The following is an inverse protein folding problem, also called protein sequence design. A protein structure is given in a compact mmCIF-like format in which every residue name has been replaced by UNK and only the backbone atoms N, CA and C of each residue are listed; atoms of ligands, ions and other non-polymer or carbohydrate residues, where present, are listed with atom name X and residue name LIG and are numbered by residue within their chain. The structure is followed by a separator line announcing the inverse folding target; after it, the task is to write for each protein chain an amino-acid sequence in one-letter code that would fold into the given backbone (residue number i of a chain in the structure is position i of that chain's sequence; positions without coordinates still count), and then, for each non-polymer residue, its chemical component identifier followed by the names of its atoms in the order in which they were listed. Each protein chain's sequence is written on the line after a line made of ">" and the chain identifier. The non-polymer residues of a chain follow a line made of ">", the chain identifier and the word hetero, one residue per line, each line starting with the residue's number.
data_IF_666391136741
#
_entry.id   IF_666391136741
#
_cell.length_a   1.000
_cell.length_b   1.000
_cell.length_c   1.000
_cell.angle_alpha   90.00
_cell.angle_beta   90.00
_cell.angle_gamma   90.00
#
_symmetry.space_group_name_H-M   'P 1'
#
loop_
_entity.id
_entity.type
_entity.pdbx_description
1 polymer ?
#
# COMPACT_ATOMS: atom_id res chain seq x y z
N UNK A 1 -25.03 -1.16 -8.40
CA UNK A 1 -24.38 -0.36 -9.60
C UNK A 1 -25.09 0.58 -10.05
N UNK A 2 -26.01 0.94 -10.37
CA UNK A 2 -26.45 2.00 -11.40
C UNK A 2 -26.37 3.66 -10.69
N UNK A 3 -26.13 3.63 -9.22
CA UNK A 3 -25.80 5.00 -8.83
C UNK A 3 -24.61 5.65 -8.31
N UNK A 4 -23.24 4.80 -8.52
CA UNK A 4 -22.54 5.36 -8.64
C UNK A 4 -22.43 5.27 -10.32
N UNK A 5 -22.45 4.86 -10.60
CA UNK A 5 -22.21 5.12 -12.06
C UNK A 5 -23.19 6.97 -12.96
N UNK A 6 -24.38 7.09 -12.10
CA UNK A 6 -25.02 7.92 -12.72
C UNK A 6 -25.01 9.09 -11.41
N UNK A 7 -24.15 9.30 -11.10
CA UNK A 7 -24.36 9.85 -9.49
C UNK A 7 -23.59 11.25 -9.72
N UNK A 8 -24.02 12.52 -9.50
CA UNK A 8 -23.33 13.91 -9.53
C UNK A 8 -22.43 14.21 -8.36
N UNK A 9 -21.45 14.46 -8.34
CA UNK A 9 -20.81 14.77 -7.40
C UNK A 9 -20.72 16.58 -7.31
N UNK A 10 -20.94 16.73 -5.84
CA UNK A 10 -21.86 18.08 -5.18
C UNK A 10 -20.29 18.33 -4.47
N UNK A 11 -19.59 17.70 -3.67
CA UNK A 11 -18.70 18.03 -3.05
C UNK A 11 -18.31 17.18 -2.37
N UNK A 12 -16.88 17.56 -1.29
CA UNK A 12 -16.30 17.03 0.12
C UNK A 12 -17.26 17.68 0.70
N UNK A 13 -17.17 17.16 2.03
CA UNK A 13 -17.59 16.95 3.28
C UNK A 13 -16.52 17.00 3.90
N UNK A 14 -15.82 16.46 4.34
CA UNK A 14 -14.22 16.25 5.35
C UNK A 14 -13.36 15.22 4.39
N UNK A 15 -12.32 14.96 5.26
CA UNK A 15 -11.75 14.08 5.07
C UNK A 15 -11.75 12.55 4.55
N UNK A 16 -13.09 12.23 5.04
CA UNK A 16 -13.63 10.50 4.53
C UNK A 16 -14.78 10.66 3.69
N UNK A 17 -15.54 11.50 3.92
CA UNK A 17 -17.12 11.92 3.56
C UNK A 17 -17.11 13.10 2.15
N UNK A 18 -17.91 12.39 1.50
CA UNK A 18 -18.53 13.50 0.26
C UNK A 18 -20.18 13.58 -0.07
N UNK A 19 -20.27 14.55 -0.67
CA UNK A 19 -21.70 14.61 -1.27
C UNK A 19 -22.32 13.89 -2.36
N UNK A 20 -23.29 13.16 -2.69
CA UNK A 20 -23.30 12.88 -4.43
C UNK A 20 -24.57 13.01 -4.23
N UNK A 21 -25.45 13.65 -5.75
CA UNK A 21 -26.82 13.60 -6.14
C UNK A 21 -26.99 12.11 -6.94
N UNK A 22 -27.94 11.56 -6.73
CA UNK A 22 -28.65 10.58 -7.62
C UNK A 22 -30.15 10.70 -7.67
N UNK A 23 -30.18 11.04 -8.91
CA UNK A 23 -31.43 11.80 -8.94
C UNK A 23 -32.23 12.40 -8.27
N UNK A 24 -33.13 12.79 -7.18
CA UNK A 24 -33.35 13.54 -6.50
C UNK A 24 -33.57 13.31 -4.99
N UNK A 25 -32.40 12.55 -5.02
CA UNK A 25 -31.61 12.08 -3.29
C UNK A 25 -30.53 12.77 -3.26
N UNK A 26 -29.95 13.22 -2.33
CA UNK A 26 -28.87 14.05 -2.08
C UNK A 26 -27.96 13.18 -0.95
N UNK A 27 -26.63 12.21 -0.85
CA UNK A 27 -26.43 11.21 -0.13
C UNK A 27 -24.88 11.29 0.42
N UNK A 28 -24.83 10.93 1.33
CA UNK A 28 -23.22 10.96 2.31
C UNK A 28 -22.86 9.56 0.99
N UNK A 29 -21.67 9.83 1.23
CA UNK A 29 -20.99 8.97 1.16
C UNK A 29 -19.43 8.48 1.39
N UNK A 30 -19.15 7.62 2.13
CA UNK A 30 -17.58 7.58 2.62
C UNK A 30 -16.65 7.54 1.55
N UNK A 31 -15.79 8.19 0.97
CA UNK A 31 -15.34 8.34 0.12
C UNK A 31 -14.19 7.23 0.24
N UNK A 32 -13.52 7.39 1.61
CA UNK A 32 -12.20 7.01 1.89
C UNK A 32 -12.70 4.77 1.91
N UNK A 33 -13.46 4.75 1.82
CA UNK A 33 -13.85 3.18 2.46
C UNK A 33 -14.41 3.26 0.54
N UNK A 34 -15.14 3.81 -0.18
CA UNK A 34 -15.03 3.65 -1.49
C UNK A 34 -14.08 3.71 -2.14
N UNK A 35 -12.81 4.24 -2.25
CA UNK A 35 -11.74 3.88 -2.72
C UNK A 35 -10.52 3.17 -2.18
N UNK A 36 -11.22 2.46 -0.83
CA UNK A 36 -10.20 1.24 -0.45
C UNK A 36 -10.84 0.64 -1.31
N UNK A 37 -12.08 0.14 -1.38
CA UNK A 37 -12.32 -1.45 -2.43
C UNK A 37 -12.26 -1.27 -3.81
N UNK A 38 -12.28 0.38 -4.27
CA UNK A 38 -11.92 0.52 -5.55
C UNK A 38 -10.69 0.09 -5.76
N UNK A 39 -9.44 0.60 -5.24
CA UNK A 39 -8.09 -0.23 -5.07
C UNK A 39 -7.59 -1.93 -4.85
N UNK A 40 -9.02 -2.06 -3.84
CA UNK A 40 -8.60 -3.51 -3.32
C UNK A 40 -9.22 -4.29 -5.03
N UNK A 41 -10.43 -4.23 -5.73
CA UNK A 41 -10.62 -4.56 -6.88
C UNK A 41 -10.19 -4.20 -8.30
N UNK A 42 -9.03 -3.05 -8.62
CA UNK A 42 -8.01 -2.84 -9.23
C UNK A 42 -6.61 -3.50 -9.14
N UNK A 43 -6.45 -3.64 -8.16
CA UNK A 43 -5.17 -4.74 -7.54
C UNK A 43 -5.85 -5.98 -7.88
N UNK A 44 -6.55 -6.63 -7.51
CA UNK A 44 -7.30 -8.02 -8.32
C UNK A 44 -7.20 -8.42 -10.03
N UNK A 45 -8.00 -7.16 -10.21
CA UNK A 45 -8.19 -6.66 -11.46
C UNK A 45 -6.88 -6.99 -12.69
N UNK A 46 -5.80 -6.49 -12.31
CA UNK A 46 -4.37 -6.21 -12.90
C UNK A 46 -3.31 -6.73 -12.14
N UNK A 47 -3.63 -8.18 -11.54
CA UNK A 47 -3.12 -9.05 -11.26
C UNK A 47 -1.82 -9.72 -12.30
N UNK A 48 -0.19 -9.84 -11.95
CA UNK A 48 0.17 -10.26 -12.96
C UNK A 48 0.17 -9.34 -14.22
N UNK A 49 -0.35 -8.15 -14.37
CA UNK A 49 -0.17 -7.49 -15.53
C UNK A 49 0.29 -5.25 -15.17
N UNK A 50 0.39 -5.28 -13.66
CA UNK A 50 0.38 -3.97 -13.29
C UNK A 50 1.33 -2.88 -14.19
N UNK A 51 0.46 -1.74 -14.36
CA UNK A 51 1.85 -0.85 -14.77
C UNK A 51 2.78 -0.68 -13.49
N UNK A 52 3.71 -0.06 -13.73
CA UNK A 52 4.65 -0.02 -13.06
C UNK A 52 4.66 1.66 -12.31
N UNK A 53 4.46 2.68 -11.39
CA UNK A 53 5.01 3.45 -11.16
C UNK A 53 6.33 3.18 -10.09
N UNK A 54 7.11 4.27 -10.79
CA UNK A 54 8.82 4.64 -10.36
C UNK A 54 8.81 5.80 -9.49
N UNK A 55 9.06 5.59 -8.06
CA UNK A 55 9.22 6.67 -7.43
C UNK A 55 10.39 7.30 -7.74
N UNK A 56 9.84 8.93 -7.63
CA UNK A 56 10.66 10.02 -7.95
C UNK A 56 11.72 10.34 -7.18
N UNK A 57 11.73 9.72 -6.02
CA UNK A 57 13.03 9.02 -4.80
C UNK A 57 12.28 7.95 -4.32
N UNK A 58 13.63 7.13 -4.42
CA UNK A 58 13.63 6.18 -3.79
C UNK A 58 14.05 5.62 -2.41
N UNK A 59 13.15 4.63 -1.54
CA UNK A 59 12.79 4.92 -0.28
C UNK A 59 13.72 3.49 0.28
N UNK A 60 14.25 4.32 1.45
CA UNK A 60 15.88 3.39 2.10
C UNK A 60 14.77 2.40 2.77
N UNK A 61 14.86 0.92 2.75
CA UNK A 61 13.78 -0.03 3.43
C UNK A 61 14.16 0.05 4.78
N UNK A 62 15.22 -0.10 5.25
CA UNK A 62 15.44 -0.19 6.99
C UNK A 62 14.77 0.92 7.55
N UNK A 63 15.01 2.43 7.10
CA UNK A 63 15.24 3.41 7.51
C UNK A 63 13.38 3.79 7.71
N UNK A 64 12.49 3.37 6.67
CA UNK A 64 11.17 3.41 6.49
C UNK A 64 10.50 2.39 7.31
N UNK A 65 10.75 1.32 7.36
CA UNK A 65 10.03 0.27 8.15
C UNK A 65 10.44 0.65 9.98
N UNK A 66 11.57 1.23 10.09
CA UNK A 66 12.06 2.04 11.15
C UNK A 66 11.00 2.67 11.76
N UNK A 67 10.84 3.74 11.04
CA UNK A 67 10.19 4.87 10.91
C UNK A 67 8.67 4.76 11.04
N UNK A 68 8.19 3.44 10.84
CA UNK A 68 6.55 3.07 10.92
C UNK A 68 6.24 2.59 12.22
N UNK A 69 7.30 2.21 12.60
CA UNK A 69 7.56 1.16 14.26
C UNK A 69 7.04 2.61 15.01
N UNK A 70 7.22 3.69 14.67
CA UNK A 70 7.37 5.60 15.30
C UNK A 70 5.47 5.85 15.46
N UNK A 71 5.17 5.26 14.50
CA UNK A 71 3.61 6.24 14.67
C UNK A 71 2.54 5.61 15.38
N UNK A 72 2.14 6.65 15.65
CA UNK A 72 0.70 6.79 16.77
C UNK A 72 -0.46 5.73 16.64
N UNK A 73 -0.35 5.20 15.66
CA UNK A 73 -1.60 4.06 14.75
C UNK A 73 -0.93 2.47 14.82
N UNK A 74 0.36 2.43 15.46
CA UNK A 74 1.15 1.15 15.25
C UNK A 74 1.13 0.98 16.76
N UNK A 75 0.47 -0.04 17.16
CA UNK A 75 0.31 -0.15 18.70
C UNK A 75 1.64 -1.34 19.33
N UNK A 76 2.88 -0.87 19.05
CA UNK A 76 3.92 -1.47 19.57
C UNK A 76 4.55 -1.39 21.01
N UNK A 77 4.35 -2.80 21.40
CA UNK A 77 4.95 -2.96 22.82
C UNK A 77 6.57 -3.25 23.10
N UNK A 78 7.16 -2.71 24.16
CA UNK A 78 8.38 -3.39 24.46
C UNK A 78 8.25 -4.91 24.50
N UNK A 79 7.23 -5.53 24.97
CA UNK A 79 6.94 -7.16 24.82
C UNK A 79 7.52 -7.77 23.22
N UNK A 80 7.02 -6.92 22.23
CA UNK A 80 6.97 -7.22 20.81
C UNK A 80 8.73 -7.35 19.86
N UNK A 81 9.55 -7.00 21.11
CA UNK A 81 11.13 -6.79 20.71
C UNK A 81 11.42 -5.57 20.52
N UNK A 82 12.77 -5.43 20.20
CA UNK A 82 13.96 -4.04 19.93
C UNK A 82 13.13 -3.11 18.34
N UNK A 83 13.17 -2.51 18.34
CA UNK A 83 12.37 -1.49 16.73
C UNK A 83 13.40 -1.97 15.65
N UNK A 84 14.44 -1.94 16.25
CA UNK A 84 15.70 -2.45 14.93
C UNK A 84 15.78 -3.65 14.73
N UNK A 85 15.31 -4.66 15.31
CA UNK A 85 15.24 -5.76 14.76
C UNK A 85 14.09 -6.49 14.90
N UNK A 86 12.87 -5.87 14.71
CA UNK A 86 11.89 -5.96 13.94
C UNK A 86 11.84 -5.49 12.51
N UNK A 87 12.44 -3.87 12.33
CA UNK A 87 12.61 -3.25 10.81
C UNK A 87 13.76 -4.00 10.21
N UNK A 88 15.10 -4.90 10.90
CA UNK A 88 15.85 -6.03 9.77
C UNK A 88 15.14 -7.23 9.55
N UNK A 89 14.13 -7.77 10.46
CA UNK A 89 13.33 -8.99 10.21
C UNK A 89 12.17 -8.54 9.00
N UNK A 90 11.46 -7.72 9.13
CA UNK A 90 10.64 -7.12 8.00
C UNK A 90 11.64 -6.75 6.38
N UNK A 91 12.45 -6.24 6.38
CA UNK A 91 13.69 -5.71 5.47
C UNK A 91 13.97 -7.46 5.01
N UNK A 92 14.60 -8.05 5.55
CA UNK A 92 14.86 -9.49 5.19
C UNK A 92 13.63 -10.43 4.26
N UNK A 93 12.62 -10.36 5.52
CA UNK A 93 11.28 -11.25 4.49
C UNK A 93 10.91 -9.86 3.35
N UNK A 94 10.94 -8.92 3.24
CA UNK A 94 10.59 -8.35 1.88
C UNK A 94 11.25 -8.46 1.01
N UNK A 95 13.09 -8.42 1.03
CA UNK A 95 13.87 -8.86 -0.48
C UNK A 95 13.97 -10.58 -0.17
N UNK A 96 13.31 -11.15 0.56
CA UNK A 96 13.21 -12.54 -0.11
C UNK A 96 12.11 -12.53 -1.02
N UNK A 97 10.83 -12.00 -0.88
CA UNK A 97 9.73 -12.38 -1.35
C UNK A 97 9.88 -11.44 -2.79
N UNK A 98 11.02 -10.56 -2.92
CA UNK A 98 11.00 -9.29 -4.20
C UNK A 98 10.49 -9.85 -5.56
N UNK A 99 11.33 -10.75 -5.83
CA UNK A 99 10.63 -11.46 -7.07
C UNK A 99 8.77 -11.95 -7.42
N UNK A 100 8.32 -11.91 -6.43
CA UNK A 100 7.15 -12.52 -6.13
C UNK A 100 6.29 -11.24 -6.50
N UNK A 101 6.71 -10.39 -5.83
CA UNK A 101 6.18 -8.93 -5.79
C UNK A 101 6.44 -8.44 -6.56
N UNK A 102 7.55 -8.14 -7.70
CA UNK A 102 7.53 -7.81 -8.82
C UNK A 102 6.74 -8.57 -9.78
N UNK A 103 6.72 -9.51 -10.11
CA UNK A 103 5.98 -10.26 -10.74
C UNK A 103 5.01 -10.27 -10.64
N UNK A 104 3.95 -10.25 -9.69
CA UNK A 104 2.27 -10.12 -9.54
C UNK A 104 2.02 -8.86 -9.10
N UNK A 105 2.81 -7.76 -8.60
CA UNK A 105 2.24 -6.78 -8.03
C UNK A 105 3.22 -5.68 -8.57
N UNK A 106 4.24 -5.30 -9.41
CA UNK A 106 4.92 -4.83 -9.40
C UNK A 106 5.86 -3.92 -8.66
N UNK A 107 5.73 -4.62 -7.60
CA UNK A 107 6.11 -3.51 -6.32
C UNK A 107 7.96 -4.20 -6.00
N UNK A 108 8.09 -3.37 -7.00
CA UNK A 108 9.96 -3.21 -7.08
C UNK A 108 10.77 -2.74 -5.82
N UNK A 109 11.64 -3.91 -5.14
CA UNK A 109 12.78 -3.45 -4.38
C UNK A 109 14.25 -3.84 -4.98
N UNK A 110 14.85 -2.84 -4.92
CA UNK A 110 16.27 -2.76 -5.21
C UNK A 110 17.56 -3.44 -3.76
N UNK A 111 17.74 -4.27 -3.97
CA UNK A 111 18.72 -5.17 -2.88
C UNK A 111 20.18 -4.01 -2.76
N UNK A 112 20.57 -3.98 -1.39
CA UNK A 112 21.55 -3.04 -0.60
C UNK A 112 23.44 -3.80 -1.69
N UNK A 113 23.13 -4.90 -2.62
CA UNK A 113 24.38 -5.37 -3.17
C UNK A 113 23.67 -4.08 -4.48
N UNK A 114 22.85 -3.96 -5.46
CA UNK A 114 22.61 -3.69 -6.69
C UNK A 114 22.75 -1.83 -6.48
N UNK A 115 22.70 -1.53 -5.34
CA UNK A 115 23.10 0.24 -4.68
C UNK A 115 23.64 0.73 -4.56
N UNK A 116 24.42 1.84 -5.12
CA UNK A 116 25.79 2.61 -4.54
C UNK A 116 26.21 2.60 -3.13
N UNK A 117 25.04 2.75 -2.34
CA UNK A 117 24.89 3.30 -1.14
C UNK A 117 25.01 2.54 0.00
N UNK A 118 24.75 0.81 -0.59
CA UNK A 118 25.10 -0.57 0.50
C UNK A 118 23.26 -0.49 0.95
N UNK A 119 22.27 0.57 0.75
CA UNK A 119 20.91 0.61 1.46
C UNK A 119 19.76 -0.07 0.56
N UNK A 120 19.09 -1.17 0.84
CA UNK A 120 18.02 -1.84 0.11
C UNK A 120 17.03 -0.66 0.26
N UNK A 121 16.82 -0.34 -1.49
CA UNK A 121 15.29 0.41 -1.53
C UNK A 121 14.23 0.15 -1.98
N UNK A 122 13.02 0.65 -1.88
CA UNK A 122 11.84 0.56 -2.56
C UNK A 122 11.56 1.55 -4.00
N UNK A 123 11.84 0.95 -4.94
CA UNK A 123 11.67 1.88 -6.00
C UNK A 123 10.61 1.85 -6.79
N UNK A 124 9.59 1.20 -7.03
CA UNK A 124 8.37 1.67 -7.96
C UNK A 124 7.19 0.80 -6.90
N UNK A 125 5.86 1.12 -7.43
CA UNK A 125 4.71 0.52 -6.79
C UNK A 125 3.62 0.17 -8.41
N UNK A 126 3.12 -0.32 -8.24
CA UNK A 126 1.47 -0.87 -8.95
C UNK A 126 1.33 1.03 -9.46
N UNK A 127 0.99 1.03 -10.86
CA UNK A 127 0.22 2.52 -10.94
C UNK A 127 -1.55 1.38 -10.89
N UNK A 128 -2.13 1.96 -9.98
CA UNK A 128 -3.77 0.95 -10.02
C UNK A 128 -4.66 2.04 -10.91
N UNK A 129 -4.22 3.58 -10.69
CA UNK A 129 -5.35 3.59 -11.53
C UNK A 129 -4.63 5.35 -12.00
N UNK A 130 -4.27 5.27 -13.48
CA UNK A 130 -3.91 6.08 -14.44
C UNK A 130 -4.10 7.86 -13.25
N UNK A 131 -2.93 8.36 -13.89
CA UNK A 131 -2.72 9.92 -12.74
C UNK A 131 -2.48 9.81 -11.14
N UNK A 132 -3.03 9.11 -10.64
CA UNK A 132 -3.10 8.70 -9.25
C UNK A 132 -1.60 8.39 -8.95
N UNK A 133 -0.75 8.98 -7.88
CA UNK A 133 0.39 9.07 -6.99
C UNK A 133 -0.34 8.78 -5.78
N UNK A 134 0.14 7.41 -4.88
CA UNK A 134 0.20 7.58 -3.63
C UNK A 134 0.59 8.11 -2.66
N UNK A 135 0.14 8.66 -1.38
CA UNK A 135 0.74 9.93 -0.66
C UNK A 135 1.87 9.06 0.11
N UNK A 136 3.45 9.96 -0.12
CA UNK A 136 4.39 9.45 0.25
C UNK A 136 4.17 9.31 2.09
N UNK A 137 3.60 9.86 2.72
CA UNK A 137 3.21 9.97 4.32
C UNK A 137 2.84 8.20 4.37
N UNK A 138 1.76 7.44 3.52
CA UNK A 138 1.72 6.37 3.81
C UNK A 138 2.29 4.99 3.71
N UNK A 139 3.56 5.08 3.03
CA UNK A 139 4.40 4.01 2.78
C UNK A 139 5.05 3.32 3.81
N UNK A 140 5.37 3.88 5.07
CA UNK A 140 5.99 3.45 6.22
C UNK A 140 4.70 2.05 6.75
N UNK A 141 3.75 2.69 7.10
CA UNK A 141 3.05 1.84 7.48
C UNK A 141 2.39 0.87 6.40
N UNK A 142 2.55 0.84 5.04
CA UNK A 142 2.54 -0.15 3.84
C UNK A 142 2.96 -1.00 4.28
N UNK A 143 4.36 -0.31 4.04
CA UNK A 143 5.85 -1.45 4.37
C UNK A 143 5.75 -2.28 5.26
N UNK A 144 5.52 -1.57 6.67
CA UNK A 144 5.31 -2.41 8.02
C UNK A 144 4.23 -3.33 7.42
N UNK A 145 2.77 -3.44 7.23
CA UNK A 145 1.78 -3.96 7.60
C UNK A 145 1.80 -5.39 5.99
N UNK A 146 2.98 -4.79 4.56
CA UNK A 146 3.36 -5.59 3.97
C UNK A 146 4.47 -6.96 4.70
N UNK A 147 4.57 -6.50 5.61
CA UNK A 147 6.18 -7.68 6.20
C UNK A 147 5.17 -8.33 7.26
N UNK A 148 4.55 -7.57 7.86
CA UNK A 148 4.24 -8.09 9.49
C UNK A 148 2.52 -8.62 8.92
N UNK A 149 1.62 -8.46 8.58
CA UNK A 149 0.00 -8.34 8.48
C UNK A 149 0.39 -9.78 7.49
N UNK A 150 0.92 -9.58 6.30
CA UNK A 150 0.33 -10.50 5.29
C UNK A 150 0.90 -11.92 5.90
N UNK A 151 0.17 -12.98 5.54
CA UNK A 151 0.12 -14.18 5.82
C UNK A 151 1.23 -14.93 4.36
N UNK A 152 2.37 -15.11 4.49
CA UNK A 152 3.14 -15.26 3.67
C UNK A 152 3.16 -16.91 3.00
N UNK A 153 2.55 -17.89 4.21
CA UNK A 153 2.08 -19.30 3.84
C UNK A 153 1.32 -19.79 2.79
N UNK A 154 0.09 -19.00 3.01
CA UNK A 154 -1.27 -19.82 3.04
C UNK A 154 -1.36 -18.62 0.84
N UNK A 155 -1.09 -19.13 0.05
CA UNK A 155 -1.31 -18.71 -1.29
C UNK A 155 -2.51 -17.58 -1.67
N UNK A 156 -3.82 -18.03 -0.97
CA UNK A 156 -5.16 -17.15 -1.56
C UNK A 156 -5.07 -16.18 -0.46
N UNK A 157 -4.50 -16.16 1.44
CA UNK A 157 -4.75 -15.19 2.36
C UNK A 157 -3.53 -14.24 1.99
N UNK A 158 -2.41 -14.91 1.42
CA UNK A 158 -1.20 -13.93 0.58
C UNK A 158 -1.56 -13.01 -0.62
N UNK A 159 -2.37 -13.42 -1.34
CA UNK A 159 -2.53 -12.24 -2.63
C UNK A 159 -3.57 -11.31 -1.96
N UNK A 160 -4.74 -11.75 -0.85
CA UNK A 160 -5.69 -10.80 -0.30
C UNK A 160 -5.09 -10.03 0.22
N UNK A 161 -4.07 -10.63 0.97
CA UNK A 161 -3.07 -9.77 2.15
C UNK A 161 -2.53 -8.50 1.19
N UNK A 162 -1.92 -8.95 0.12
CA UNK A 162 -1.06 -7.57 -0.41
C UNK A 162 -1.92 -6.63 -0.88
N UNK A 163 -3.39 -7.25 -1.59
CA UNK A 163 -4.14 -6.35 -2.00
C UNK A 163 -5.02 -5.34 -1.20
N UNK A 164 -4.87 -5.65 0.28
CA UNK A 164 -5.54 -5.23 0.80
C UNK A 164 -5.05 -4.01 1.54
#
# INVERSE_FOLDING_TARGET
>A
HSMLRKHVFVGVLDRDLSLCQWGTKLLVVNHLELARELFYQLSIRQFGIHATLRLSTPLPLYDTLRAALDLTCVKWDPSDGPKDGIARDAEALLLSKREMLNDYYSIVFEPASDTKNGVSMLVALPELLQSHTPTPGSFPLFLLNLACEVDWDDELSCFEGIAT
#
